data_IF_017689185976
#
_entry.id   IF_017689185976
#
_cell.length_a   1.000
_cell.length_b   1.000
_cell.length_c   1.000
_cell.angle_alpha   90.00
_cell.angle_beta   90.00
_cell.angle_gamma   90.00
#
_symmetry.space_group_name_H-M   'P 1'
#
loop_
_entity.id
_entity.type
_entity.pdbx_description
1 polymer ?
#
# COMPACT_ATOMS: atom_id res chain seq x y z
N UNK A 1 8.46 19.07 20.45
CA UNK A 1 7.11 19.49 20.73
C UNK A 1 5.77 18.58 19.91
N UNK A 2 5.10 17.59 19.83
CA UNK A 2 4.53 16.68 19.22
C UNK A 2 3.42 17.41 19.10
N UNK A 3 3.30 17.43 17.42
CA UNK A 3 2.73 18.66 16.51
C UNK A 3 1.27 17.27 16.38
N UNK A 4 0.23 18.06 16.05
CA UNK A 4 -0.87 17.09 15.71
C UNK A 4 -0.53 16.68 14.99
N UNK A 5 -0.10 16.50 13.43
CA UNK A 5 0.75 15.83 12.32
C UNK A 5 1.68 14.54 12.71
N UNK A 6 2.26 14.92 13.81
CA UNK A 6 2.71 13.42 14.58
C UNK A 6 2.19 12.57 14.87
N UNK A 7 1.01 12.91 15.48
CA UNK A 7 -0.18 12.12 16.18
C UNK A 7 -0.79 11.38 14.74
N UNK A 8 -0.95 12.10 13.78
CA UNK A 8 -1.81 11.39 12.94
C UNK A 8 -0.63 10.03 12.37
N UNK A 9 0.60 10.39 12.26
CA UNK A 9 1.17 9.06 11.76
C UNK A 9 1.82 8.28 12.52
N UNK A 10 1.41 8.40 14.34
CA UNK A 10 1.29 7.59 14.93
C UNK A 10 0.16 6.68 14.85
N UNK A 11 -0.90 7.27 14.40
CA UNK A 11 -2.55 6.57 14.65
C UNK A 11 -2.50 5.82 13.21
N UNK A 12 -1.22 6.52 12.04
CA UNK A 12 -1.53 6.05 10.95
C UNK A 12 -0.95 4.21 11.02
N UNK A 13 0.48 4.63 11.81
CA UNK A 13 0.96 3.51 12.54
C UNK A 13 0.38 2.35 12.91
N UNK A 14 -0.36 2.37 14.23
CA UNK A 14 -1.20 1.63 14.84
C UNK A 14 -2.40 1.03 13.93
N UNK A 15 -3.09 1.93 13.27
CA UNK A 15 -3.89 0.95 12.54
C UNK A 15 -3.24 0.58 11.42
N UNK A 16 -2.29 0.65 10.41
CA UNK A 16 -2.38 0.04 9.61
C UNK A 16 -1.16 -1.32 10.77
N UNK A 17 -0.80 -1.59 11.45
CA UNK A 17 -0.88 -2.97 12.36
C UNK A 17 -1.52 -3.56 12.80
N UNK A 18 -2.51 -2.97 13.17
CA UNK A 18 -3.70 -3.49 13.62
C UNK A 18 -4.65 -3.93 12.44
N UNK A 19 -4.68 -3.94 10.79
CA UNK A 19 -5.56 -3.91 10.01
C UNK A 19 -4.29 -5.26 9.53
N UNK A 20 -2.71 -5.34 9.48
CA UNK A 20 -2.13 -6.31 9.51
C UNK A 20 -2.09 -7.99 10.23
N UNK A 21 -2.37 -7.75 11.48
CA UNK A 21 -2.62 -8.53 12.64
C UNK A 21 -3.89 -9.44 12.18
N UNK A 22 -4.81 -8.21 12.10
CA UNK A 22 -6.21 -8.41 12.10
C UNK A 22 -6.29 -9.76 10.85
N UNK A 23 -5.99 -9.23 9.20
CA UNK A 23 -5.99 -10.21 8.57
C UNK A 23 -4.88 -11.39 8.39
N UNK A 24 -3.61 -11.35 8.98
CA UNK A 24 -2.72 -12.28 9.99
C UNK A 24 -3.47 -13.43 10.14
N UNK A 25 -4.46 -13.11 11.59
CA UNK A 25 -5.04 -13.91 12.27
C UNK A 25 -6.24 -14.35 11.56
N UNK A 26 -7.12 -13.47 11.07
CA UNK A 26 -8.09 -14.29 10.10
C UNK A 26 -8.06 -15.53 8.96
N UNK A 27 -6.60 -15.20 8.72
CA UNK A 27 -6.12 -16.24 7.72
C UNK A 27 -5.61 -17.49 8.35
N UNK A 28 -5.28 -17.63 9.44
CA UNK A 28 -5.37 -18.86 10.33
C UNK A 28 -6.20 -19.38 10.24
N UNK A 29 -7.61 -19.00 10.19
CA UNK A 29 -8.94 -19.61 10.03
C UNK A 29 -9.30 -20.10 8.65
N UNK A 30 -8.70 -19.56 7.47
CA UNK A 30 -9.09 -20.13 6.25
C UNK A 30 -7.95 -20.20 4.99
N UNK A 31 -7.68 -21.52 4.72
CA UNK A 31 -6.42 -22.13 4.17
C UNK A 31 -6.58 -21.29 2.58
N UNK A 32 -7.82 -21.32 1.91
CA UNK A 32 -8.07 -20.37 0.68
C UNK A 32 -7.17 -19.49 0.41
N UNK A 33 -7.17 -18.03 1.00
CA UNK A 33 -6.47 -16.93 0.59
C UNK A 33 -5.10 -16.68 0.90
N UNK A 34 -3.97 -17.37 0.71
CA UNK A 34 -3.14 -17.73 1.63
C UNK A 34 -1.66 -16.53 0.80
N UNK A 35 -1.77 -16.44 -0.56
CA UNK A 35 -1.40 -15.37 -0.91
C UNK A 35 -1.08 -14.28 -1.01
N UNK A 36 -2.49 -13.73 -1.46
CA UNK A 36 -3.32 -12.16 -1.18
C UNK A 36 -3.06 -11.63 -0.11
N UNK A 37 -3.07 -12.53 1.43
CA UNK A 37 -3.52 -12.10 2.40
C UNK A 37 -2.24 -11.83 3.10
N UNK A 38 -1.08 -12.76 2.73
CA UNK A 38 0.39 -12.40 2.73
C UNK A 38 0.81 -11.42 2.27
N UNK A 39 0.57 -10.84 0.94
CA UNK A 39 1.21 -9.48 0.82
C UNK A 39 0.27 -8.66 1.36
N UNK A 40 -1.05 -8.35 1.33
CA UNK A 40 -1.74 -7.40 2.26
C UNK A 40 -1.44 -7.49 3.28
N UNK A 41 -0.53 -8.51 4.04
CA UNK A 41 -0.11 -7.82 5.53
C UNK A 41 1.43 -7.55 5.17
N UNK A 42 2.21 -8.24 4.15
CA UNK A 42 3.69 -7.49 4.14
C UNK A 42 3.41 -6.13 3.91
N UNK A 43 2.30 -5.67 2.88
CA UNK A 43 2.17 -4.37 2.86
C UNK A 43 2.13 -3.35 3.74
N UNK A 44 0.70 -3.93 4.66
CA UNK A 44 0.30 -2.99 6.19
C UNK A 44 1.80 -2.78 6.68
N UNK A 45 2.40 -3.62 7.14
CA UNK A 45 3.66 -3.56 7.66
C UNK A 45 4.54 -2.99 6.89
N UNK A 46 4.91 -2.88 5.88
CA UNK A 46 5.77 -2.18 5.16
C UNK A 46 5.52 -0.51 5.34
N UNK A 47 4.44 0.00 5.24
CA UNK A 47 3.34 1.15 5.24
C UNK A 47 3.60 1.87 7.02
N UNK A 48 3.93 0.45 7.93
CA UNK A 48 3.60 0.88 9.21
C UNK A 48 5.06 0.67 9.51
N UNK A 49 6.19 0.39 9.72
CA UNK A 49 7.22 0.32 9.97
C UNK A 49 7.84 1.39 9.13
N UNK A 50 8.42 1.57 7.76
CA UNK A 50 9.03 2.07 6.98
C UNK A 50 8.62 3.50 6.46
N UNK A 51 7.56 3.96 6.67
CA UNK A 51 6.63 5.00 6.69
C UNK A 51 6.12 5.57 7.43
N UNK A 52 4.92 5.38 8.41
CA UNK A 52 4.19 5.80 9.39
C UNK A 52 5.31 5.71 10.64
N UNK A 53 5.49 4.88 11.36
CA UNK A 53 6.79 5.23 11.90
C UNK A 53 7.96 6.21 11.96
N UNK A 54 8.32 5.71 10.55
CA UNK A 54 9.74 7.02 10.24
C UNK A 54 9.38 8.33 10.39
N UNK A 55 7.88 8.85 9.89
CA UNK A 55 7.05 9.99 9.96
C UNK A 55 6.91 10.47 11.07
N UNK A 56 6.15 9.57 11.82
CA UNK A 56 6.25 10.01 13.25
C UNK A 56 7.50 10.38 13.65
N UNK A 57 8.65 9.31 13.59
CA UNK A 57 10.20 10.04 14.49
C UNK A 57 10.80 11.42 14.12
N UNK A 58 10.45 11.45 12.50
CA UNK A 58 11.19 12.94 12.01
C UNK A 58 10.02 14.16 12.66
N UNK A 59 9.00 13.94 12.38
CA UNK A 59 8.27 15.05 12.40
C UNK A 59 7.97 15.24 14.21
N UNK A 60 8.42 14.36 14.81
CA UNK A 60 8.21 14.46 16.24
C UNK A 60 9.60 14.84 16.86
N UNK A 61 10.55 14.86 15.95
CA UNK A 61 11.96 15.49 16.76
C UNK A 61 12.28 16.65 17.47
N UNK A 62 12.93 16.81 18.09
CA UNK A 62 13.53 17.48 18.84
C UNK A 62 14.61 18.44 18.46
N UNK A 63 15.23 18.03 17.32
CA UNK A 63 16.15 19.02 16.88
C UNK A 63 16.87 18.33 15.38
N UNK A 64 17.41 19.13 14.70
CA UNK A 64 17.64 18.58 13.17
C UNK A 64 18.47 17.13 13.01
N UNK A 65 19.58 17.03 13.87
CA UNK A 65 20.40 15.47 14.12
C UNK A 65 19.48 14.18 14.11
N UNK A 66 18.46 14.55 15.21
CA UNK A 66 17.38 13.31 15.01
C UNK A 66 16.52 13.88 13.64
N UNK A 67 15.98 14.61 13.55
CA UNK A 67 15.25 13.99 12.30
C UNK A 67 16.13 13.69 11.17
N UNK A 68 17.10 14.20 11.21
CA UNK A 68 17.64 14.04 10.10
C UNK A 68 18.40 12.24 10.02
N UNK A 69 18.18 11.78 11.12
CA UNK A 69 18.38 10.65 11.55
C UNK A 69 17.09 9.24 11.39
N UNK A 70 15.89 10.24 11.80
CA UNK A 70 14.60 9.34 11.44
C UNK A 70 15.05 9.30 9.48
N UNK A 71 14.63 10.51 8.82
CA UNK A 71 14.47 10.41 8.18
C UNK A 71 15.52 9.79 6.45
N UNK A 72 16.51 9.21 7.42
CA UNK A 72 17.63 8.38 6.56
C UNK A 72 16.84 6.86 6.65
N UNK A 73 15.78 6.96 7.75
CA UNK A 73 15.63 5.03 7.54
C UNK A 73 14.61 5.21 6.81
N UNK A 74 13.86 6.31 5.84
CA UNK A 74 12.49 6.33 5.12
C UNK A 74 13.36 5.69 3.88
N UNK A 75 14.13 5.03 3.70
CA UNK A 75 14.34 4.53 2.14
C UNK A 75 13.70 3.38 1.73
N UNK A 76 12.88 2.07 2.65
CA UNK A 76 11.94 1.02 1.94
C UNK A 76 11.05 1.76 1.67
N UNK A 77 10.00 3.16 1.62
CA UNK A 77 8.66 3.61 1.14
C UNK A 77 8.73 3.18 -0.27
N UNK A 78 9.48 3.35 -1.10
CA UNK A 78 9.41 2.20 -1.82
C UNK A 78 9.12 1.02 -2.71
N UNK A 79 9.27 0.23 -1.49
CA UNK A 79 8.55 -0.81 -1.63
C UNK A 79 7.26 -0.93 -1.46
N UNK A 80 5.89 -0.02 -0.73
CA UNK A 80 5.34 -0.24 -0.60
C UNK A 80 4.59 0.31 -1.82
N UNK A 81 4.84 0.81 -3.18
CA UNK A 81 4.34 0.53 -4.20
C UNK A 81 4.52 -0.77 -5.12
N UNK A 82 5.73 -1.28 -4.65
CA UNK A 82 5.75 -2.55 -5.50
C UNK A 82 4.97 -3.62 -4.67
N UNK A 83 4.77 -3.60 -3.40
CA UNK A 83 3.85 -4.71 -2.75
C UNK A 83 2.22 -4.52 -2.87
N UNK A 84 2.00 -3.33 -3.34
CA UNK A 84 0.71 -2.12 -3.50
C UNK A 84 0.45 -2.96 -5.02
N UNK A 85 1.46 -3.04 -6.20
CA UNK A 85 1.30 -3.51 -7.25
C UNK A 85 0.96 -5.13 -7.20
N UNK A 86 1.91 -5.43 -6.61
CA UNK A 86 2.04 -7.15 -6.28
C UNK A 86 0.50 -7.99 -5.84
N UNK A 87 0.11 -7.10 -4.89
CA UNK A 87 -1.26 -7.30 -4.31
C UNK A 87 -2.40 -7.12 -4.69
N UNK A 88 -2.47 -5.96 -6.33
CA UNK A 88 -3.58 -6.09 -7.22
C UNK A 88 -3.13 -6.79 -8.35
N UNK A 89 -2.45 -7.54 -8.68
CA UNK A 89 -2.05 -8.47 -9.82
C UNK A 89 -2.51 -9.53 -9.26
N UNK A 90 -2.47 -9.64 -7.77
CA UNK A 90 -2.62 -11.21 -7.17
C UNK A 90 -4.55 -10.73 -7.15
N UNK A 91 -4.73 -9.48 -6.98
CA UNK A 91 -6.40 -9.88 -7.05
C UNK A 91 -7.00 -9.73 -8.14
N UNK A 92 -6.87 -9.13 -9.16
CA UNK A 92 -6.88 -8.93 -10.51
C UNK A 92 -6.99 -10.38 -11.22
N UNK A 93 -6.37 -11.36 -10.31
CA UNK A 93 -6.07 -12.83 -11.36
C UNK A 93 -4.87 -13.09 -12.35
N UNK A 94 -4.15 -11.72 -12.46
CA UNK A 94 -3.24 -11.32 -13.46
C UNK A 94 -2.02 -12.91 -13.01
N UNK A 95 -2.64 -14.40 -12.83
CA UNK A 95 -1.36 -15.29 -12.89
C UNK A 95 -0.76 -15.14 -13.89
N UNK A 96 -1.02 -15.13 -15.43
CA UNK A 96 -0.09 -15.49 -16.51
C UNK A 96 1.04 -14.15 -16.23
N UNK A 97 1.24 -13.51 -15.76
CA UNK A 97 2.17 -12.07 -15.45
C UNK A 97 3.16 -12.27 -14.53
N UNK A 98 2.07 -13.17 -13.09
CA UNK A 98 2.94 -13.32 -11.94
C UNK A 98 3.37 -14.74 -12.27
N UNK A 99 3.65 -15.51 -12.84
CA UNK A 99 4.19 -16.92 -13.48
C UNK A 99 5.09 -16.48 -14.00
N UNK A 100 5.65 -15.35 -14.80
CA UNK A 100 6.86 -14.62 -15.52
C UNK A 100 7.90 -14.33 -14.39
N UNK A 101 8.83 -14.95 -14.12
CA UNK A 101 10.26 -14.45 -13.44
C UNK A 101 10.29 -13.02 -13.83
N UNK A 102 10.45 -12.01 -14.73
CA UNK A 102 10.45 -11.20 -15.42
C UNK A 102 9.56 -10.05 -14.68
N UNK A 103 8.23 -10.61 -14.35
CA UNK A 103 7.33 -9.70 -13.48
C UNK A 103 7.68 -8.90 -12.41
N UNK A 104 8.31 -10.08 -11.58
CA UNK A 104 9.10 -9.50 -10.41
C UNK A 104 9.81 -8.61 -10.48
N UNK A 105 10.89 -8.65 -11.47
CA UNK A 105 12.12 -8.00 -11.86
C UNK A 105 11.39 -6.64 -11.92
N UNK A 106 10.20 -6.34 -12.57
CA UNK A 106 9.65 -5.43 -13.11
C UNK A 106 9.25 -4.54 -11.98
N UNK A 107 8.07 -5.76 -11.56
CA UNK A 107 7.74 -5.17 -10.12
C UNK A 107 8.42 -4.33 -8.44
N UNK A 108 9.96 -5.21 -8.50
CA UNK A 108 10.52 -4.85 -7.49
C UNK A 108 11.62 -4.31 -8.01
N UNK A 109 12.37 -4.59 -8.99
CA UNK A 109 13.46 -3.67 -9.83
C UNK A 109 13.71 -2.63 -9.22
N UNK A 110 12.83 -1.66 -9.70
CA UNK A 110 12.79 -0.43 -9.66
C UNK A 110 12.79 0.12 -7.99
N UNK A 111 12.10 -0.16 -7.03
CA UNK A 111 12.19 -0.16 -5.68
C UNK A 111 13.70 -0.15 -5.17
N UNK A 112 14.34 -1.59 -5.74
CA UNK A 112 15.60 -2.50 -5.15
C UNK A 112 16.57 -1.04 -5.63
N UNK A 113 16.38 -1.05 -6.84
CA UNK A 113 17.63 0.13 -7.76
C UNK A 113 17.24 1.70 -6.53
N UNK A 114 16.03 1.98 -6.59
CA UNK A 114 16.03 3.45 -5.30
C UNK A 114 16.77 3.15 -3.98
N UNK A 115 16.60 1.71 -3.41
CA UNK A 115 16.39 1.57 -2.07
C UNK A 115 18.01 1.86 -2.00
N UNK A 116 18.27 1.05 -2.58
CA UNK A 116 20.14 0.81 -2.71
C UNK A 116 20.83 2.32 -2.95
N UNK A 117 20.52 2.86 -4.37
CA UNK A 117 20.64 4.63 -4.23
C UNK A 117 20.69 5.19 -3.52
N UNK A 118 19.51 5.05 -2.05
CA UNK A 118 19.17 5.99 -0.86
C UNK A 118 19.95 5.88 0.31
N UNK A 119 20.54 4.13 0.59
CA UNK A 119 21.00 3.91 1.33
C UNK A 119 22.46 3.84 1.60
N UNK A 120 23.07 3.77 -0.27
CA UNK A 120 24.60 3.69 -0.11
C UNK A 120 25.22 5.41 -0.66
N UNK A 121 24.19 6.45 -1.22
CA UNK A 121 24.33 7.39 -1.24
C UNK A 121 23.27 8.72 -0.98
N UNK A 122 23.84 9.91 -1.24
CA UNK A 122 22.84 11.14 -0.66
C UNK A 122 21.98 11.74 -1.72
N UNK A 123 21.94 10.80 -2.79
CA UNK A 123 21.29 11.29 -3.66
C UNK A 123 19.73 11.72 -3.94
N UNK A 124 19.14 10.63 -2.95
CA UNK A 124 17.49 10.60 -3.29
C UNK A 124 17.52 11.28 -2.03
N UNK A 125 18.40 11.72 -0.79
CA UNK A 125 17.98 12.23 0.89
C UNK A 125 17.66 13.55 0.33
N UNK A 126 16.91 14.18 1.20
CA UNK A 126 16.43 15.30 1.16
C UNK A 126 16.72 15.81 2.62
N UNK A 127 17.21 16.81 2.80
CA UNK A 127 17.58 17.92 4.45
C UNK A 127 16.57 17.85 4.92
N UNK A 128 16.46 17.44 6.15
CA UNK A 128 15.33 18.35 6.86
C UNK A 128 14.78 19.54 7.30
N UNK A 129 13.33 19.95 6.94
CA UNK A 129 12.76 21.49 7.33
C UNK A 129 12.26 21.86 8.46
N UNK A 130 12.38 21.92 9.05
CA UNK A 130 11.57 22.56 10.41
C UNK A 130 10.26 23.45 9.53
N UNK A 131 9.13 22.85 9.56
CA UNK A 131 7.45 23.73 9.74
C UNK A 131 6.56 24.10 10.64
N UNK A 132 5.54 24.35 10.78
CA UNK A 132 4.44 24.51 12.15
C UNK A 132 3.95 23.17 12.56
N UNK A 133 4.20 22.17 11.23
CA UNK A 133 3.61 21.00 11.64
C UNK A 133 4.68 20.01 12.01
N UNK A 134 5.81 20.22 11.96
CA UNK A 134 6.97 19.29 12.34
C UNK A 134 8.11 19.61 11.22
N UNK A 135 8.97 18.76 11.45
CA UNK A 135 10.01 18.61 10.31
C UNK A 135 9.75 17.52 9.21
N UNK A 136 10.11 17.87 8.61
CA UNK A 136 9.57 17.52 6.43
C UNK A 136 10.54 17.45 6.08
N UNK A 137 10.45 16.63 4.25
CA UNK A 137 11.50 16.72 3.20
C UNK A 137 11.67 18.32 2.80
N UNK A 138 13.19 18.39 2.73
CA UNK A 138 13.45 19.47 2.00
C UNK A 138 13.83 19.72 0.59
N UNK A 139 14.55 20.28 0.19
CA UNK A 139 15.07 20.12 -1.43
C UNK A 139 16.31 18.72 -1.56
N UNK A 140 15.85 18.33 -2.39
CA UNK A 140 16.12 16.84 -2.90
C UNK A 140 17.70 17.07 -3.36
N UNK A 141 18.95 16.47 -2.57
CA UNK A 141 20.40 16.29 -3.18
C UNK A 141 20.36 16.97 -4.35
N UNK A 142 19.97 15.40 -4.86
CA UNK A 142 19.91 15.64 -6.48
C UNK A 142 18.19 15.37 -7.18
N UNK A 143 17.82 16.65 -7.77
CA UNK A 143 16.31 16.64 -7.61
C UNK A 143 15.86 15.99 -9.27
N UNK A 144 17.00 15.44 -9.90
CA UNK A 144 16.75 14.36 -11.73
C UNK A 144 15.96 13.24 -11.00
N UNK A 145 17.37 12.63 -9.88
CA UNK A 145 17.27 11.50 -9.40
C UNK A 145 16.07 11.34 -8.79
N UNK A 146 15.59 12.19 -8.00
CA UNK A 146 14.46 12.16 -7.04
C UNK A 146 13.45 12.38 -8.12
N UNK A 147 13.14 13.53 -9.05
CA UNK A 147 11.70 13.42 -9.98
C UNK A 147 12.03 12.19 -10.69
N UNK A 148 12.89 11.42 -11.21
CA UNK A 148 12.84 9.81 -11.32
C UNK A 148 11.90 8.98 -10.41
N UNK A 149 12.46 9.18 -9.49
CA UNK A 149 12.06 7.96 -8.82
C UNK A 149 10.54 8.39 -8.40
N UNK A 150 10.06 9.38 -8.23
CA UNK A 150 8.86 10.41 -7.52
C UNK A 150 7.95 9.51 -8.90
N UNK A 151 8.25 9.81 -10.20
CA UNK A 151 7.48 9.72 -11.49
C UNK A 151 7.43 8.29 -11.31
N UNK A 152 8.11 7.47 -11.46
CA UNK A 152 8.44 6.30 -11.13
C UNK A 152 6.82 5.51 -9.99
N UNK A 153 6.94 6.17 -9.03
CA UNK A 153 6.12 5.61 -7.94
C UNK A 153 4.60 6.31 -8.22
N UNK A 154 4.33 7.45 -9.03
CA UNK A 154 3.24 7.84 -9.46
C UNK A 154 2.29 6.79 -10.34
N UNK A 155 3.78 6.48 -11.66
CA UNK A 155 3.30 5.93 -12.88
C UNK A 155 2.51 4.32 -12.11
N UNK A 156 3.18 3.74 -11.18
CA UNK A 156 2.94 2.67 -10.77
C UNK A 156 1.32 2.75 -10.20
N UNK A 157 1.45 3.95 -8.98
CA UNK A 157 -0.18 3.93 -8.70
C UNK A 157 -1.28 4.40 -9.81
N UNK A 158 -0.68 5.40 -10.69
CA UNK A 158 -1.25 5.31 -12.05
C UNK A 158 -1.94 3.74 -12.78
N UNK A 159 -1.00 3.06 -12.76
CA UNK A 159 -0.82 1.45 -13.21
C UNK A 159 -1.86 0.81 -12.34
N UNK A 160 -1.67 0.67 -11.56
CA UNK A 160 -2.42 -0.20 -10.34
C UNK A 160 -4.44 0.49 -10.55
N UNK A 161 -3.99 1.60 -10.52
CA UNK A 161 -5.63 2.18 -11.07
C UNK A 161 -6.42 1.17 -12.33
N UNK A 162 -5.75 1.42 -13.68
CA UNK A 162 -6.05 0.99 -14.54
C UNK A 162 -5.90 -0.34 -14.66
N UNK A 163 -5.02 -1.25 -13.92
CA UNK A 163 -5.33 -2.38 -13.87
C UNK A 163 -6.43 -3.12 -13.26
N UNK A 164 -7.00 -1.90 -12.16
CA UNK A 164 -7.90 -2.44 -11.64
C UNK A 164 -9.53 -1.94 -12.89
N UNK A 165 -8.89 -1.22 -13.26
CA UNK A 165 -10.26 -0.88 -13.87
C UNK A 165 -10.82 -1.71 -15.23
N UNK A 166 -9.70 -2.14 -15.75
CA UNK A 166 -9.43 -3.24 -16.58
C UNK A 166 -10.61 -4.44 -16.35
N UNK A 167 -10.18 -4.64 -14.93
CA UNK A 167 -10.65 -5.81 -14.29
C UNK A 167 -12.15 -5.85 -13.87
N UNK A 168 -12.50 -4.57 -13.37
CA UNK A 168 -13.78 -4.16 -13.01
C UNK A 168 -15.24 -4.48 -14.33
N UNK A 169 -14.20 -3.89 -16.08
CA UNK A 169 -15.07 -3.90 -16.78
C UNK A 169 -15.14 -5.65 -17.39
N UNK A 170 -14.43 -6.65 -16.99
CA UNK A 170 -14.62 -7.94 -17.61
C UNK A 170 -15.36 -8.55 -16.29
N UNK A 171 -15.65 -8.10 -15.18
CA UNK A 171 -16.57 -8.99 -14.13
C UNK A 171 -18.03 -9.17 -14.48
N UNK A 172 -18.48 -10.49 -14.22
CA UNK A 172 -19.87 -10.57 -14.76
C UNK A 172 -20.62 -10.61 -13.28
N UNK A 173 -19.88 -11.05 -12.03
CA UNK A 173 -20.49 -11.46 -10.66
C UNK A 173 -20.74 -9.94 -9.71
N UNK A 174 -21.59 -9.89 -9.48
CA UNK A 174 -22.40 -8.41 -8.96
C UNK A 174 -21.88 -7.89 -7.76
N UNK A 175 -21.10 -9.13 -6.68
CA UNK A 175 -20.61 -8.92 -5.41
C UNK A 175 -19.13 -8.32 -6.14
N UNK A 176 -18.34 -8.68 -6.86
CA UNK A 176 -17.17 -9.11 -7.34
C UNK A 176 -16.75 -7.29 -7.69
N UNK A 177 -18.20 -6.83 -8.93
CA UNK A 177 -18.00 -5.50 -9.36
C UNK A 177 -18.17 -4.82 -7.95
N UNK A 178 -19.09 -4.94 -6.95
CA UNK A 178 -18.78 -3.90 -5.57
C UNK A 178 -18.05 -3.82 -5.27
N UNK A 179 -17.03 -5.42 -4.68
CA UNK A 179 -15.94 -5.18 -4.36
C UNK A 179 -14.53 -4.76 -4.92
N UNK A 180 -14.42 -4.65 -6.09
CA UNK A 180 -13.76 -4.31 -6.90
C UNK A 180 -14.11 -2.38 -6.96
N UNK A 181 -14.92 -1.72 -6.55
CA UNK A 181 -15.14 -0.44 -6.43
C UNK A 181 -15.10 0.34 -5.71
N UNK A 182 -15.27 -0.96 -4.46
CA UNK A 182 -14.92 -0.15 -2.81
C UNK A 182 -13.30 -0.02 -2.98
N UNK A 183 -12.50 -0.87 -3.90
CA UNK A 183 -10.94 -0.97 -3.77
C UNK A 183 -10.21 0.02 -4.72
N UNK A 184 -11.06 0.19 -6.08
CA UNK A 184 -10.91 1.58 -6.59
C UNK A 184 -10.72 2.69 -5.90
N UNK A 185 -11.75 3.12 -4.84
CA UNK A 185 -12.24 4.58 -4.15
C UNK A 185 -11.29 4.16 -3.42
N UNK A 186 -10.66 3.12 -2.34
CA UNK A 186 -9.84 3.23 -1.63
C UNK A 186 -8.15 3.57 -2.24
N UNK A 187 -8.15 3.07 -3.40
CA UNK A 187 -6.83 3.45 -4.20
C UNK A 187 -6.76 5.19 -4.59
N UNK A 188 -7.76 6.06 -5.08
CA UNK A 188 -7.76 6.98 -5.40
C UNK A 188 -7.81 8.22 -4.50
N UNK A 189 -8.61 7.35 -3.21
CA UNK A 189 -8.31 8.44 -2.11
C UNK A 189 -6.35 9.28 -1.81
N UNK A 190 -5.45 7.69 -1.85
CA UNK A 190 -3.88 8.31 -1.26
C UNK A 190 -3.32 9.14 -2.98
N UNK A 191 -3.82 8.44 -3.83
CA UNK A 191 -3.52 9.23 -5.80
C UNK A 191 -4.22 10.51 -5.35
N UNK A 192 -5.45 10.74 -5.24
CA UNK A 192 -5.66 12.59 -5.30
C UNK A 192 -5.07 12.92 -4.50
N UNK A 193 -4.90 12.83 -2.90
CA UNK A 193 -4.11 13.53 -1.66
C UNK A 193 -2.84 13.55 -2.16
N UNK A 194 -1.99 12.00 -2.51
CA UNK A 194 -0.66 12.13 -2.76
C UNK A 194 0.09 13.43 -3.73
N UNK A 195 -0.60 13.02 -5.38
CA UNK A 195 -0.76 13.96 -6.06
C UNK A 195 -0.70 15.43 -5.69
N UNK A 196 -1.75 16.07 -4.99
CA UNK A 196 -1.77 17.00 -4.52
C UNK A 196 -0.85 17.67 -3.56
N UNK A 197 -0.76 16.99 -2.49
CA UNK A 197 -0.08 17.34 -1.04
C UNK A 197 1.56 16.90 -1.67
N UNK A 198 1.95 16.18 -1.92
CA UNK A 198 3.73 15.85 -2.71
C UNK A 198 3.77 16.43 -4.10
N UNK A 199 3.27 16.52 -5.10
CA UNK A 199 3.15 17.21 -5.94
C UNK A 199 3.16 18.48 -6.67
N UNK A 200 1.86 18.59 -6.49
CA UNK A 200 1.11 20.01 -6.71
C UNK A 200 1.28 21.19 -5.92
N UNK A 201 0.86 20.60 -4.52
CA UNK A 201 1.07 22.17 -4.05
C UNK A 201 2.93 22.54 -3.76
N UNK A 202 4.35 21.95 -3.58
CA UNK A 202 5.27 22.09 -3.74
C UNK A 202 5.70 23.14 -5.32
N UNK A 203 4.91 22.22 -6.10
CA UNK A 203 5.11 23.21 -7.28
C UNK A 203 4.63 24.74 -7.68
N UNK A 204 3.52 24.41 -6.66
CA UNK A 204 3.06 26.23 -6.26
C UNK A 204 3.70 26.61 -5.05
N UNK A 205 4.42 26.53 -4.50
CA UNK A 205 4.84 26.89 -3.34
C UNK A 205 4.14 27.08 -2.23
N UNK A 206 2.94 26.23 -2.63
CA UNK A 206 1.72 26.35 -1.45
C UNK A 206 2.92 24.93 -0.15
N UNK A 207 2.90 25.90 1.36
CA UNK A 207 3.55 24.96 1.85
C UNK A 207 2.06 24.37 3.06
N UNK A 208 2.05 23.18 2.70
CA UNK A 208 1.13 22.24 3.11
C UNK A 208 2.17 20.66 4.10
N UNK A 209 1.29 20.08 4.76
CA UNK A 209 2.38 19.02 5.23
C UNK A 209 1.69 17.70 4.07
N UNK A 210 2.60 17.06 3.96
CA UNK A 210 2.65 15.69 3.32
C UNK A 210 1.64 14.73 4.43
N UNK A 211 0.15 14.39 3.61
CA UNK A 211 -0.71 13.49 4.02
C UNK A 211 -0.94 12.30 3.08
N UNK A 212 0.51 11.86 2.23
CA UNK A 212 -0.21 10.21 1.63
C UNK A 212 0.16 9.27 2.48
N UNK A 213 1.17 9.16 3.64
CA UNK A 213 0.64 7.81 4.23
C UNK A 213 -0.77 8.05 5.51
N UNK A 214 -0.99 8.95 5.70
CA UNK A 214 -2.70 8.61 6.38
C UNK A 214 -3.46 8.19 5.61
N UNK A 215 -3.42 8.71 3.95
CA UNK A 215 -4.40 8.86 2.83
C UNK A 215 -3.99 7.12 2.30
N UNK A 216 -3.16 6.70 2.81
CA UNK A 216 -2.23 5.15 2.33
C UNK A 216 -3.17 4.32 2.91
N UNK A 217 -2.96 4.65 4.47
CA UNK A 217 -4.00 4.11 5.57
C UNK A 217 -5.38 4.19 5.58
N UNK A 218 -5.78 5.04 4.92
CA UNK A 218 -7.28 5.30 4.86
C UNK A 218 -7.53 4.42 3.80
N UNK A 219 -6.61 4.28 2.57
CA UNK A 219 -7.47 3.64 1.20
C UNK A 219 -7.02 2.12 1.72
N UNK A 220 -6.11 1.39 2.66
CA UNK A 220 -5.76 0.26 2.87
C UNK A 220 -6.98 -0.11 3.38
N UNK A 221 -7.84 0.44 4.55
CA UNK A 221 -8.83 0.28 5.47
C UNK A 221 -9.81 -0.12 4.83
N UNK A 222 -10.04 0.89 3.23
CA UNK A 222 -11.50 0.66 2.39
C UNK A 222 -11.30 -0.67 1.88
N UNK A 223 -9.75 -0.56 1.59
CA UNK A 223 -9.79 -2.12 0.32
C UNK A 223 -10.25 -3.16 1.35
N UNK A 224 -9.62 -3.24 2.65
CA UNK A 224 -9.79 -4.26 3.77
C UNK A 224 -11.28 -4.41 3.55
N UNK A 225 -11.92 -3.55 3.61
CA UNK A 225 -13.40 -3.63 4.25
C UNK A 225 -14.28 -4.14 3.06
N UNK A 226 -14.06 -3.88 1.50
CA UNK A 226 -14.14 -4.62 0.71
C UNK A 226 -14.04 -5.27 0.44
N UNK A 227 -12.93 -6.18 0.71
CA UNK A 227 -13.03 -7.67 0.57
C UNK A 227 -13.42 -8.48 1.42
N UNK A 228 -13.11 -8.11 2.63
CA UNK A 228 -14.00 -8.62 3.96
C UNK A 228 -15.45 -8.72 3.47
N UNK A 229 -16.24 -7.73 3.14
CA UNK A 229 -17.59 -7.93 3.12
C UNK A 229 -18.28 -8.49 1.97
N UNK A 230 -17.28 -8.43 0.83
CA UNK A 230 -18.05 -9.15 0.06
C UNK A 230 -16.89 -10.67 -0.37
N UNK A 231 -16.14 -11.10 0.37
CA UNK A 231 -15.81 -12.53 0.57
C UNK A 231 -17.01 -13.25 0.46
N UNK A 232 -16.61 -14.62 -0.65
CA UNK A 232 -17.54 -15.51 -0.61
C UNK A 232 -17.74 -16.39 0.50
N UNK A 233 -16.81 -16.71 1.31
CA UNK A 233 -16.47 -16.82 2.86
C UNK A 233 -17.31 -17.05 3.66
N UNK A 234 -18.11 -15.60 3.96
CA UNK A 234 -19.02 -15.47 4.90
C UNK A 234 -20.88 -15.75 4.44
N UNK A 235 -20.85 -16.51 3.13
CA UNK A 235 -21.88 -16.77 2.58
C UNK A 235 -21.85 -17.93 3.15
N UNK A 236 -22.83 -18.34 4.34
CA UNK A 236 -23.09 -19.99 5.03
C UNK A 236 -23.74 -20.70 4.30
N UNK A 237 -24.14 -20.26 3.02
CA UNK A 237 -25.37 -20.66 1.75
C UNK A 237 -24.18 -21.64 1.02
N UNK A 238 -22.82 -20.95 0.53
CA UNK A 238 -22.00 -21.28 -0.48
C UNK A 238 -20.82 -22.47 0.13
N UNK A 239 -20.65 -22.98 1.49
CA UNK A 239 -20.44 -24.02 2.04
C UNK A 239 -21.22 -25.51 2.21
N UNK A 240 -22.22 -24.80 2.43
CA UNK A 240 -23.59 -25.58 2.26
C UNK A 240 -23.76 -26.56 0.43
N UNK A 241 -23.62 -25.52 0.14
CA UNK A 241 -23.93 -25.81 -1.11
C UNK A 241 -22.57 -26.79 -2.17
N UNK A 242 -21.36 -26.12 -1.64
CA UNK A 242 -20.11 -27.40 -2.03
C UNK A 242 -20.48 -28.22 -1.46
N UNK A 243 -20.74 -28.41 0.11
CA UNK A 243 -20.77 -29.57 1.05
C UNK A 243 -21.74 -30.64 -0.05
N UNK A 244 -22.91 -30.36 0.16
CA UNK A 244 -23.88 -30.83 -0.97
C UNK A 244 -23.60 -31.63 -1.75
N UNK A 245 -22.89 -31.07 -2.46
CA UNK A 245 -22.52 -31.35 -4.21
C UNK A 245 -21.24 -32.19 -3.96
N UNK A 246 -20.03 -32.03 -3.14
CA UNK A 246 -18.96 -32.89 -3.13
C UNK A 246 -20.05 -34.45 -2.23
N UNK A 247 -20.72 -34.29 -1.11
CA UNK A 247 -21.09 -35.80 -0.83
C UNK A 247 -22.38 -35.97 -1.99
N UNK A 248 -22.83 -35.36 -2.87
CA UNK A 248 -23.71 -36.03 -3.98
C UNK A 248 -22.73 -36.64 -5.12
N UNK A 249 -21.38 -36.20 -5.03
CA UNK A 249 -20.70 -36.85 -6.20
C UNK A 249 -19.61 -38.02 -5.42
N UNK A 250 -19.52 -38.04 -4.56
CA UNK A 250 -19.06 -39.41 -3.98
C UNK A 250 -20.25 -40.49 -3.15
N UNK A 251 -21.13 -40.34 -3.32
CA UNK A 251 -22.54 -41.20 -3.21
C UNK A 251 -22.52 -41.63 -4.18
N UNK A 252 -22.67 -40.87 -5.42
CA UNK A 252 -22.34 -41.06 -7.13
C UNK A 252 -21.27 -41.88 -7.63
N UNK A 253 -20.17 -41.86 -7.00
CA UNK A 253 -18.70 -42.53 -7.60
C UNK A 253 -18.84 -44.01 -7.00
N UNK A 254 -19.74 -44.08 -5.97
CA UNK A 254 -19.52 -45.55 -5.65
C UNK A 254 -19.02 -46.34 -4.67
N UNK A 255 -18.35 -45.44 -3.69
CA UNK A 255 -17.52 -46.16 -2.66
C UNK A 255 -18.30 -46.17 -1.20
#
# INVERSE_FOLDING_TARGET
MISGFSLISIISFILCITLGMTVYLKKVRYIFYNKLSKIFVVLCLTLALFWALIEFGYRSASDFSTAYSWLKLNVAWYFVMSFLLHFLLLYTENHHLLNRKIAYLIIYGPAIIFFLIDISTNLLFTNPVLESWGWTFGIPANPIIHSISTTWAAFTALFCLYVLLDYSEKLYNINKIKQTRIIIFGICIPIIIGLNTEWLFPILNIKFPELIVPSLTFGLIIMWYGIWIYSPLENKNYYEVIKTEVDKTIRNSGY
#
